data_IF_752383950389
#
_entry.id   IF_752383950389
#
_cell.length_a   1.000
_cell.length_b   1.000
_cell.length_c   1.000
_cell.angle_alpha   90.00
_cell.angle_beta   90.00
_cell.angle_gamma   90.00
#
_symmetry.space_group_name_H-M   'P 1'
#
loop_
_entity.id
_entity.type
_entity.pdbx_description
1 polymer ?
#
# COMPACT_ATOMS: atom_id res chain seq x y z
N UNK A 1 5.19 13.56 24.22
CA UNK A 1 3.84 13.52 23.52
C UNK A 1 2.72 13.25 24.58
N UNK A 2 2.68 12.09 24.71
CA UNK A 2 1.91 11.83 26.00
C UNK A 2 1.61 12.86 27.01
N UNK A 3 2.48 13.62 27.63
CA UNK A 3 2.56 14.57 29.01
C UNK A 3 1.97 15.40 28.49
N UNK A 4 2.04 16.05 27.15
CA UNK A 4 1.86 17.24 26.65
C UNK A 4 0.41 17.29 26.43
N UNK A 5 0.10 16.23 25.72
CA UNK A 5 -1.38 15.60 25.76
C UNK A 5 -2.38 14.94 26.86
N UNK A 6 -1.93 15.13 27.97
CA UNK A 6 -2.47 14.85 28.95
C UNK A 6 -2.91 16.03 29.43
N UNK A 7 -1.94 17.22 30.03
CA UNK A 7 -1.85 18.71 29.44
C UNK A 7 -2.99 19.58 28.92
N UNK A 8 -3.63 18.87 28.26
CA UNK A 8 -4.39 19.41 26.93
C UNK A 8 -3.72 20.50 25.83
N UNK A 9 -2.19 20.27 25.99
CA UNK A 9 -1.28 20.46 24.84
C UNK A 9 -1.25 19.88 23.64
N UNK A 10 -2.55 19.33 23.10
CA UNK A 10 -2.43 18.88 21.91
C UNK A 10 -1.83 19.35 20.42
N UNK A 11 -1.93 20.24 20.14
CA UNK A 11 -1.06 20.65 19.12
C UNK A 11 0.45 20.63 19.18
N UNK A 12 0.91 20.66 20.26
CA UNK A 12 2.33 20.40 20.81
C UNK A 12 2.87 18.99 20.31
N UNK A 13 2.23 17.92 21.10
CA UNK A 13 1.87 16.83 21.28
C UNK A 13 1.82 16.17 19.56
N UNK A 14 0.98 17.11 18.80
CA UNK A 14 0.92 16.70 17.36
C UNK A 14 2.33 17.30 16.62
N UNK A 15 2.79 18.25 17.13
CA UNK A 15 3.75 18.38 16.28
C UNK A 15 5.38 17.80 16.51
N UNK A 16 5.56 17.16 17.50
CA UNK A 16 5.87 16.64 18.59
C UNK A 16 6.26 15.40 17.62
N UNK A 17 5.04 14.45 17.55
CA UNK A 17 4.98 13.52 16.86
C UNK A 17 5.39 13.56 15.38
N UNK A 18 5.07 14.44 14.66
CA UNK A 18 5.35 14.83 13.18
C UNK A 18 6.78 14.57 13.21
N UNK A 19 7.44 16.01 14.26
CA UNK A 19 8.94 16.06 14.18
C UNK A 19 9.80 14.96 14.21
N UNK A 20 9.76 13.88 15.03
CA UNK A 20 9.46 12.67 15.41
C UNK A 20 9.87 11.90 14.24
N UNK A 21 8.11 11.54 13.47
CA UNK A 21 8.26 10.65 12.78
C UNK A 21 8.89 10.90 11.27
N UNK A 22 8.78 12.36 11.04
CA UNK A 22 9.90 12.96 9.81
C UNK A 22 11.58 12.50 10.16
N UNK A 23 12.19 12.73 11.72
CA UNK A 23 13.37 13.00 11.35
C UNK A 23 13.56 11.38 11.29
N UNK A 24 13.09 10.27 11.97
CA UNK A 24 13.20 8.75 11.72
C UNK A 24 13.18 8.29 10.17
N UNK A 25 12.14 8.89 9.51
CA UNK A 25 11.96 8.91 8.13
C UNK A 25 13.28 9.27 7.26
N UNK A 26 13.67 10.68 7.73
CA UNK A 26 15.11 10.86 6.66
C UNK A 26 16.03 10.53 7.66
N UNK A 27 16.34 9.68 8.66
CA UNK A 27 17.35 9.22 9.28
C UNK A 27 17.98 7.92 8.43
N UNK A 28 16.43 7.13 8.14
CA UNK A 28 16.28 5.68 7.52
C UNK A 28 16.74 5.89 6.12
N UNK A 29 16.22 6.81 5.32
CA UNK A 29 16.83 7.30 3.83
C UNK A 29 18.41 7.77 3.76
N UNK A 30 18.78 8.37 4.68
CA UNK A 30 20.35 8.91 4.89
C UNK A 30 21.15 7.54 5.25
N UNK A 31 20.64 6.47 5.56
CA UNK A 31 21.23 5.45 5.86
C UNK A 31 21.22 4.00 4.61
N UNK A 32 20.06 3.98 4.28
CA UNK A 32 19.60 2.88 3.07
C UNK A 32 19.95 3.67 1.27
N UNK A 33 19.48 4.85 1.70
CA UNK A 33 19.49 5.46 0.15
C UNK A 33 18.33 5.66 -0.15
N UNK A 34 17.40 4.69 0.68
CA UNK A 34 15.49 3.94 -0.31
C UNK A 34 15.03 4.66 0.02
N UNK A 35 13.90 5.38 -0.73
CA UNK A 35 12.67 6.70 -0.15
C UNK A 35 11.36 5.66 0.01
N UNK A 36 11.51 4.23 -0.35
CA UNK A 36 10.78 3.52 0.57
C UNK A 36 11.24 2.37 1.16
N UNK A 37 12.10 2.47 2.61
CA UNK A 37 12.25 2.00 3.55
C UNK A 37 11.34 1.50 4.50
N UNK A 38 10.75 0.23 4.90
CA UNK A 38 9.51 -0.14 5.16
C UNK A 38 9.76 0.80 6.77
N UNK A 39 10.65 0.48 7.44
CA UNK A 39 10.69 1.17 8.92
C UNK A 39 10.34 2.85 8.78
N UNK A 40 10.71 3.24 7.95
CA UNK A 40 10.73 4.84 7.80
C UNK A 40 9.14 4.98 7.32
N UNK A 41 8.68 4.67 6.08
CA UNK A 41 6.91 4.66 6.12
C UNK A 41 6.68 4.57 7.39
N UNK A 42 6.72 3.32 7.96
CA UNK A 42 6.05 2.88 8.81
C UNK A 42 5.89 3.92 10.41
N UNK A 43 7.06 4.24 10.32
CA UNK A 43 7.32 5.75 11.31
C UNK A 43 6.35 7.06 10.55
N UNK A 44 6.68 7.14 9.16
CA UNK A 44 6.30 8.82 8.90
C UNK A 44 4.40 8.03 8.92
N UNK A 45 3.90 7.06 8.50
CA UNK A 45 2.08 6.81 8.14
C UNK A 45 1.55 6.73 9.46
N UNK A 46 2.28 5.72 10.40
CA UNK A 46 2.09 5.67 11.91
C UNK A 46 1.93 6.33 12.69
N UNK A 47 3.16 7.27 13.21
CA UNK A 47 3.82 8.18 13.95
C UNK A 47 3.31 8.94 14.35
N UNK A 48 3.41 9.91 12.34
CA UNK A 48 2.86 11.10 12.41
C UNK A 48 1.70 11.11 12.02
N UNK A 49 0.78 9.78 11.50
CA UNK A 49 -0.45 9.95 11.26
C UNK A 49 -1.57 10.16 12.59
N UNK A 50 -0.24 9.99 14.23
CA UNK A 50 -0.73 10.14 15.39
C UNK A 50 -0.75 11.50 15.59
N UNK A 51 -0.10 12.15 15.32
CA UNK A 51 0.34 13.14 15.45
C UNK A 51 -0.59 13.93 14.93
N UNK A 52 -0.83 14.02 13.50
CA UNK A 52 -2.03 14.79 12.74
C UNK A 52 -3.58 14.37 13.47
N UNK A 53 -3.67 13.22 14.04
CA UNK A 53 -4.76 13.09 15.20
C UNK A 53 -4.66 13.77 16.24
N UNK A 54 -3.54 14.15 17.08
CA UNK A 54 -3.54 15.16 17.98
C UNK A 54 -4.01 16.10 17.73
N UNK A 55 -4.23 16.59 16.64
CA UNK A 55 -4.45 18.25 16.15
C UNK A 55 -6.32 18.19 16.27
N UNK A 56 -7.26 17.32 16.47
CA UNK A 56 -8.43 17.69 17.09
C UNK A 56 -8.93 17.98 16.14
N UNK A 57 -9.03 17.70 14.21
CA UNK A 57 -9.64 18.51 13.09
C UNK A 57 -10.97 17.99 13.16
N UNK A 58 -11.28 17.20 13.55
CA UNK A 58 -13.02 16.64 13.74
C UNK A 58 -13.05 16.34 14.80
N UNK A 59 -14.19 17.38 15.34
CA UNK A 59 -15.83 17.30 16.45
C UNK A 59 -15.76 16.02 16.86
N UNK A 60 -15.87 14.90 16.17
CA UNK A 60 -15.72 13.54 16.34
C UNK A 60 -14.37 13.03 17.20
N UNK A 61 -13.40 13.90 17.47
CA UNK A 61 -12.50 13.32 17.83
C UNK A 61 -12.47 13.74 19.11
N UNK A 62 -12.17 12.75 20.05
CA UNK A 62 -12.38 12.84 21.51
C UNK A 62 -10.92 12.86 22.46
N UNK A 63 -10.72 12.48 24.01
CA UNK A 63 -9.49 12.62 24.56
C UNK A 63 -8.85 11.04 23.71
N UNK A 64 -8.00 10.83 24.11
CA UNK A 64 -7.49 9.37 23.67
C UNK A 64 -7.32 9.23 25.63
N UNK A 65 -7.65 7.82 25.94
CA UNK A 65 -7.28 6.81 26.93
C UNK A 65 -6.07 6.93 27.02
N UNK A 66 -5.65 6.75 28.35
CA UNK A 66 -4.40 6.00 28.41
C UNK A 66 -3.94 4.91 27.88
N UNK A 67 -4.88 3.80 27.84
CA UNK A 67 -4.89 2.49 27.43
C UNK A 67 -4.84 2.73 25.81
N UNK A 68 -5.16 3.18 25.20
CA UNK A 68 -5.03 3.50 23.84
C UNK A 68 -3.26 4.51 23.85
N UNK A 69 -2.79 5.01 24.45
CA UNK A 69 -1.16 5.44 24.43
C UNK A 69 -0.79 4.30 24.62
N UNK A 70 -0.75 3.67 25.44
CA UNK A 70 0.11 2.66 25.90
C UNK A 70 -0.20 1.47 24.70
N UNK A 71 -1.35 1.15 23.89
CA UNK A 71 -1.16 0.36 22.77
C UNK A 71 -0.61 1.23 21.84
N UNK A 72 -0.46 2.21 21.44
CA UNK A 72 0.05 2.96 20.16
C UNK A 72 1.69 2.84 20.47
N UNK A 73 1.78 3.19 21.60
CA UNK A 73 3.33 2.66 22.02
C UNK A 73 4.22 1.45 22.03
N UNK A 74 3.45 0.18 22.44
CA UNK A 74 3.62 -0.91 22.67
C UNK A 74 3.27 -1.30 20.49
N UNK A 75 2.77 -0.80 20.03
CA UNK A 75 2.89 -0.86 18.68
C UNK A 75 4.05 -0.67 18.20
N UNK A 76 4.24 0.83 18.26
CA UNK A 76 6.04 1.10 17.47
C UNK A 76 6.81 0.23 18.08
N UNK A 77 7.02 0.00 19.39
CA UNK A 77 8.13 -0.90 20.23
C UNK A 77 7.82 -2.28 19.40
N UNK A 78 6.84 -2.77 19.31
CA UNK A 78 6.83 -4.18 18.77
C UNK A 78 7.16 -4.48 17.37
N UNK A 79 6.50 -3.31 16.74
CA UNK A 79 7.33 -2.98 15.38
C UNK A 79 8.73 -3.18 15.23
N UNK A 80 9.46 -2.14 16.11
CA UNK A 80 10.49 -1.77 15.78
C UNK A 80 11.43 -3.20 16.34
N UNK A 81 11.07 -3.57 17.59
CA UNK A 81 11.67 -5.43 17.89
C UNK A 81 11.51 -5.85 16.36
N UNK A 82 10.27 -6.36 16.00
CA UNK A 82 10.36 -7.47 14.91
C UNK A 82 11.05 -6.73 13.68
N UNK A 83 11.58 -5.70 13.39
CA UNK A 83 11.83 -5.20 12.25
C UNK A 83 13.53 -5.41 12.67
N UNK A 84 13.98 -5.14 13.88
CA UNK A 84 15.07 -5.59 14.24
C UNK A 84 15.94 -7.04 14.02
N UNK A 85 14.72 -7.85 14.88
CA UNK A 85 15.24 -8.60 14.74
C UNK A 85 15.37 -9.79 13.08
N UNK A 86 14.49 -9.36 12.52
CA UNK A 86 14.00 -9.97 10.82
C UNK A 86 15.32 -9.35 10.29
N UNK A 87 15.45 -7.95 10.40
CA UNK A 87 16.85 -7.76 10.08
C UNK A 87 18.46 -8.20 10.46
N UNK A 88 18.78 -8.47 11.58
CA UNK A 88 19.48 -9.44 11.80
C UNK A 88 19.46 -11.11 11.35
N UNK A 89 18.25 -11.60 11.30
CA UNK A 89 18.23 -13.02 11.40
C UNK A 89 18.41 -12.89 9.26
N UNK A 90 17.92 -11.88 8.75
CA UNK A 90 18.09 -11.84 7.25
C UNK A 90 19.26 -10.79 6.81
N UNK A 91 20.08 -10.73 7.25
CA UNK A 91 21.57 -10.11 7.12
C UNK A 91 22.26 -10.41 6.44
N UNK A 92 22.06 -11.98 6.44
CA UNK A 92 22.73 -12.80 5.37
C UNK A 92 22.14 -12.40 3.79
N UNK A 93 21.07 -11.60 3.58
CA UNK A 93 20.94 -11.45 2.11
C UNK A 93 20.71 -9.94 1.78
N UNK A 94 22.52 -9.35 1.60
CA UNK A 94 23.01 -8.55 1.22
C UNK A 94 22.42 -7.69 0.54
N UNK A 95 22.55 -5.94 0.95
CA UNK A 95 22.22 -4.77 -0.30
C UNK A 95 22.53 -5.45 -1.69
N UNK A 96 23.72 -6.41 -1.82
CA UNK A 96 23.66 -6.60 -3.22
C UNK A 96 23.21 -7.52 -3.73
N UNK A 97 22.15 -8.46 -2.99
CA UNK A 97 21.35 -9.79 -3.22
C UNK A 97 20.10 -8.74 -3.55
N UNK A 98 19.64 -7.78 -3.01
CA UNK A 98 18.61 -6.93 -3.53
C UNK A 98 18.87 -6.35 -4.65
N UNK A 99 19.86 -5.57 -4.24
CA UNK A 99 20.93 -5.17 -6.37
C UNK A 99 20.47 -6.25 -7.11
N UNK A 100 21.20 -7.82 -6.71
CA UNK A 100 21.15 -8.40 -7.86
C UNK A 100 19.78 -8.65 -8.20
N UNK A 101 18.30 -8.73 -7.32
CA UNK A 101 16.94 -8.95 -7.34
C UNK A 101 16.23 -8.01 -8.22
N UNK A 102 16.38 -6.86 -7.72
CA UNK A 102 16.33 -5.76 -8.54
C UNK A 102 17.16 -5.32 -10.05
N UNK A 103 18.39 -5.91 -10.52
CA UNK A 103 19.19 -6.07 -11.58
C UNK A 103 18.55 -7.28 -12.03
N UNK A 104 17.77 -8.15 -11.65
CA UNK A 104 17.24 -9.67 -12.09
C UNK A 104 15.83 -9.21 -12.85
N UNK A 105 15.08 -8.45 -12.20
CA UNK A 105 13.98 -7.89 -12.71
C UNK A 105 14.15 -6.59 -13.75
N UNK A 106 14.98 -6.09 -13.57
CA UNK A 106 16.01 -4.83 -14.37
C UNK A 106 16.35 -5.66 -15.71
N UNK A 107 17.10 -6.49 -16.21
CA UNK A 107 17.29 -7.36 -16.76
C UNK A 107 16.65 -8.29 -17.73
N UNK A 108 15.17 -8.00 -17.44
CA UNK A 108 14.23 -9.15 -17.58
C UNK A 108 14.60 -8.92 -19.15
N UNK A 109 15.71 -9.70 -19.79
CA UNK A 109 15.56 -10.53 -21.08
C UNK A 109 14.45 -11.65 -21.69
N UNK A 110 14.39 -12.39 -20.18
CA UNK A 110 13.19 -13.55 -20.32
C UNK A 110 11.75 -12.75 -21.21
N UNK A 111 11.70 -13.33 -22.24
CA UNK A 111 10.24 -12.81 -22.63
C UNK A 111 9.03 -13.73 -21.83
N UNK A 112 9.59 -14.59 -21.23
CA UNK A 112 9.01 -15.78 -20.30
C UNK A 112 8.35 -15.24 -18.88
N UNK A 113 9.25 -14.42 -18.68
CA UNK A 113 9.04 -13.52 -17.00
C UNK A 113 7.85 -12.31 -17.37
N UNK A 114 7.49 -11.94 -18.54
CA UNK A 114 6.27 -11.09 -18.81
C UNK A 114 5.66 -11.67 -19.21
N UNK A 115 5.62 -12.79 -19.94
CA UNK A 115 4.43 -13.57 -20.21
C UNK A 115 3.86 -13.83 -18.76
N UNK A 116 4.30 -14.53 -17.61
CA UNK A 116 3.75 -14.55 -16.24
C UNK A 116 3.66 -13.91 -15.50
N UNK A 117 4.24 -12.71 -15.79
CA UNK A 117 2.84 -11.52 -14.84
C UNK A 117 1.97 -11.05 -15.16
N UNK A 118 1.80 -11.12 -17.14
CA UNK A 118 0.25 -11.12 -17.58
C UNK A 118 -1.15 -12.33 -17.23
N UNK A 119 -0.03 -13.70 -16.95
CA UNK A 119 -1.15 -14.87 -16.70
C UNK A 119 -1.39 -14.78 -14.97
N UNK A 120 -0.59 -13.97 -14.57
CA UNK A 120 -0.77 -13.63 -12.83
C UNK A 120 -1.96 -12.57 -12.54
N UNK A 121 -1.55 -11.44 -13.77
CA UNK A 121 -2.70 -10.57 -13.50
C UNK A 121 -4.02 -10.96 -13.82
N UNK A 122 -4.04 -11.56 -15.47
CA UNK A 122 -5.36 -11.97 -15.47
C UNK A 122 -6.01 -12.69 -14.08
N UNK A 123 -4.95 -14.10 -13.85
CA UNK A 123 -5.24 -15.04 -12.85
C UNK A 123 -5.83 -14.37 -11.15
N UNK A 124 -5.56 -12.98 -11.05
CA UNK A 124 -5.72 -12.37 -10.44
C UNK A 124 -7.19 -11.74 -10.61
N UNK A 125 -7.10 -11.44 -11.70
CA UNK A 125 -8.64 -11.14 -12.23
C UNK A 125 -9.63 -11.89 -11.93
N UNK A 126 -9.41 -12.81 -12.56
CA UNK A 126 -10.27 -14.23 -13.00
C UNK A 126 -10.87 -14.73 -11.14
N UNK A 127 -10.01 -14.86 -10.81
CA UNK A 127 -10.30 -15.01 -9.00
C UNK A 127 -11.05 -14.35 -8.34
N UNK A 128 -10.97 -12.75 -8.49
CA UNK A 128 -11.47 -11.85 -8.18
C UNK A 128 -12.45 -11.74 -8.51
N UNK A 129 -12.75 -12.12 -9.47
CA UNK A 129 -14.80 -12.03 -10.40
C UNK A 129 -15.30 -13.18 -9.91
N UNK A 130 -14.94 -14.64 -9.78
CA UNK A 130 -15.19 -15.62 -9.11
C UNK A 130 -15.56 -15.69 -7.69
N UNK A 131 -14.89 -14.61 -7.29
CA UNK A 131 -15.19 -14.51 -5.45
C UNK A 131 -16.11 -13.39 -5.53
N UNK A 132 -16.01 -12.19 -6.20
CA UNK A 132 -17.28 -10.91 -6.13
C UNK A 132 -18.48 -11.98 -6.64
N UNK A 133 -18.81 -12.79 -7.91
CA UNK A 133 -20.12 -13.25 -7.92
C UNK A 133 -20.42 -13.92 -7.45
N UNK A 134 -19.74 -14.78 -6.51
CA UNK A 134 -20.02 -16.07 -5.29
C UNK A 134 -20.56 -14.96 -4.47
N UNK A 135 -19.58 -13.54 -3.95
CA UNK A 135 -20.24 -12.77 -2.92
C UNK A 135 -21.99 -12.50 -3.01
N UNK A 136 -21.94 -11.94 -4.02
CA UNK A 136 -23.20 -11.36 -4.87
C UNK A 136 -24.07 -12.27 -4.79
N UNK A 137 -24.21 -13.48 -5.20
CA UNK A 137 -25.02 -14.63 -5.25
C UNK A 137 -25.36 -15.35 -4.11
N UNK A 138 -24.46 -15.30 -2.95
CA UNK A 138 -24.72 -15.35 -1.88
C UNK A 138 -25.41 -14.85 -0.77
N UNK A 139 -25.29 -13.29 -1.22
CA UNK A 139 -26.07 -12.04 -0.49
C UNK A 139 -26.60 -11.94 -1.10
N UNK A 140 -26.90 -11.68 -2.32
CA UNK A 140 -28.19 -11.63 -3.18
C UNK A 140 -27.84 -10.01 -3.56
N UNK A 141 -27.25 -9.30 -3.01
CA UNK A 141 -26.75 -7.81 -3.44
C UNK A 141 -25.67 -7.73 -3.96
N UNK A 142 -25.96 -7.15 -4.95
CA UNK A 142 -24.46 -5.88 -5.02
C UNK A 142 -23.91 -4.45 -4.54
N UNK A 143 -23.10 -3.84 -3.67
CA UNK A 143 -23.48 -2.58 -2.93
C UNK A 143 -23.82 -1.73 -3.65
N UNK A 144 -23.22 -1.00 -5.40
CA UNK A 144 -23.24 -0.35 -6.19
C UNK A 144 -24.82 0.12 -6.44
N UNK A 145 -25.43 -1.22 -6.84
CA UNK A 145 -27.26 -1.04 -7.03
C UNK A 145 -27.77 -1.24 -6.13
N UNK A 146 -27.83 -1.51 -4.58
CA UNK A 146 -28.15 -1.00 -3.16
C UNK A 146 -28.58 0.30 -3.06
N UNK A 147 -29.44 1.05 -3.53
CA UNK A 147 -29.80 1.93 -3.45
C UNK A 147 -30.64 2.37 -2.17
N UNK A 148 -29.92 3.61 -1.27
CA UNK A 148 -31.14 3.55 0.07
C UNK A 148 -31.09 2.60 1.35
N UNK A 149 -29.54 1.26 1.18
CA UNK A 149 -29.23 1.41 1.95
C UNK A 149 -27.65 1.56 2.71
N UNK A 150 -27.78 2.23 4.10
CA UNK A 150 -26.72 2.57 4.21
C UNK A 150 -25.56 1.90 4.46
N UNK A 151 -24.71 2.31 4.09
CA UNK A 151 -23.16 1.06 4.48
C UNK A 151 -23.36 -0.07 3.53
N UNK A 152 -23.85 -0.09 2.89
CA UNK A 152 -24.17 -1.56 1.79
C UNK A 152 -23.24 -2.42 1.60
N UNK A 153 -22.11 -1.52 1.42
CA UNK A 153 -20.62 -1.94 1.47
C UNK A 153 -19.96 -3.08 2.53
N UNK A 154 -20.69 -2.68 3.88
CA UNK A 154 -19.52 -3.17 5.67
C UNK A 154 -20.32 -4.66 5.46
N UNK A 155 -21.87 -5.11 4.65
CA UNK A 155 -22.50 -6.08 4.97
C UNK A 155 -22.05 -7.04 3.31
N UNK A 156 -21.04 -6.67 2.35
CA UNK A 156 -20.75 -6.97 1.18
C UNK A 156 -19.40 -8.24 1.54
N UNK A 157 -19.52 -8.87 2.14
CA UNK A 157 -18.41 -9.57 2.63
C UNK A 157 -19.09 -11.41 2.93
N UNK A 158 -18.14 -12.20 2.51
CA UNK A 158 -18.05 -13.77 2.86
C UNK A 158 -16.97 -14.24 3.45
N UNK A 159 -17.12 -13.89 4.66
CA UNK A 159 -15.54 -14.49 5.52
C UNK A 159 -14.70 -15.76 4.97
N UNK A 160 -13.47 -15.22 4.62
CA UNK A 160 -12.36 -16.21 3.73
C UNK A 160 -12.36 -15.44 2.56
N UNK A 161 -14.03 -15.99 1.46
CA UNK A 161 -14.17 -15.35 0.45
C UNK A 161 -13.42 -14.09 -0.19
N UNK A 162 -13.95 -13.06 0.52
CA UNK A 162 -13.55 -11.79 0.68
C UNK A 162 -12.28 -11.21 0.28
N UNK A 163 -11.13 -11.85 1.18
CA UNK A 163 -9.98 -11.66 0.71
C UNK A 163 -9.36 -12.39 -0.87
N UNK A 164 -10.26 -13.08 -1.57
CA UNK A 164 -10.06 -13.25 -2.90
C UNK A 164 -10.71 -11.90 -3.76
N UNK A 165 -11.58 -11.95 -3.34
CA UNK A 165 -12.31 -10.61 -4.36
C UNK A 165 -11.69 -9.40 -3.99
N UNK A 166 -10.87 -9.31 -3.03
CA UNK A 166 -9.78 -7.73 -2.73
C UNK A 166 -8.51 -8.42 -3.57
N UNK A 167 -8.11 -9.05 -3.87
CA UNK A 167 -6.78 -9.47 -4.18
C UNK A 167 -6.46 -8.63 -5.63
N UNK A 168 -7.56 -7.94 -6.25
CA UNK A 168 -7.31 -7.39 -7.53
C UNK A 168 -6.60 -6.53 -7.37
N UNK A 169 -6.69 -5.73 -6.36
CA UNK A 169 -5.70 -4.48 -6.06
C UNK A 169 -4.31 -4.59 -6.01
N UNK A 170 -3.76 -5.63 -6.28
CA UNK A 170 -2.25 -5.83 -6.45
C UNK A 170 -2.08 -5.57 -7.72
N UNK A 171 -2.96 -5.55 -9.37
CA UNK A 171 -3.24 -6.10 -10.23
C UNK A 171 -2.31 -4.90 -11.24
N UNK A 172 -2.76 -3.66 -10.71
CA UNK A 172 -2.10 -2.27 -11.17
C UNK A 172 -0.89 -2.50 -10.92
N UNK A 173 -0.47 -2.87 -9.62
CA UNK A 173 1.33 -2.55 -8.96
C UNK A 173 2.25 -3.30 -10.50
N UNK A 174 1.79 -4.80 -10.66
CA UNK A 174 2.00 -5.74 -11.33
C UNK A 174 2.04 -5.25 -12.57
N UNK A 175 0.90 -4.41 -13.06
CA UNK A 175 0.75 -3.84 -14.45
C UNK A 175 2.29 -2.63 -14.65
N UNK A 176 2.45 -1.94 -13.41
CA UNK A 176 3.41 -1.21 -13.30
C UNK A 176 4.95 -1.90 -14.25
N UNK A 177 5.08 -2.92 -12.78
CA UNK A 177 6.06 -4.21 -13.19
C UNK A 177 6.29 -4.11 -14.51
N UNK A 178 5.44 -4.81 -15.50
CA UNK A 178 5.38 -4.94 -16.79
C UNK A 178 5.71 -3.80 -17.66
N UNK A 179 5.16 -2.39 -17.18
CA UNK A 179 5.12 -1.53 -18.03
C UNK A 179 6.54 -1.08 -18.25
N UNK A 180 7.26 -1.16 -17.06
CA UNK A 180 8.51 -0.94 -16.76
C UNK A 180 9.59 -1.51 -17.51
N UNK A 181 9.36 -2.81 -17.56
CA UNK A 181 9.94 -3.99 -18.42
C UNK A 181 10.14 -4.04 -19.56
N UNK A 182 8.62 -3.72 -20.37
CA UNK A 182 8.77 -3.38 -21.65
C UNK A 182 9.64 -2.09 -21.66
N UNK A 183 9.47 -1.26 -21.37
CA UNK A 183 9.64 0.40 -21.70
C UNK A 183 11.77 -0.09 -22.01
N UNK A 184 11.86 -0.89 -20.98
CA UNK A 184 13.26 -1.09 -20.73
C UNK A 184 13.70 -1.98 -21.88
N UNK A 185 13.05 -2.44 -22.11
CA UNK A 185 13.23 -3.64 -23.98
C UNK A 185 13.27 -2.56 -25.29
N UNK A 186 13.70 -1.23 -24.96
CA UNK A 186 13.47 0.11 -25.89
C UNK A 186 12.10 -0.12 -27.12
N UNK A 187 11.14 -0.97 -26.40
CA UNK A 187 9.78 -1.72 -27.63
C UNK A 187 8.68 -0.01 -27.02
N UNK A 188 8.10 0.33 -27.96
CA UNK A 188 7.66 1.59 -27.57
C UNK A 188 6.12 1.01 -26.86
N UNK A 189 5.51 0.96 -25.42
CA UNK A 189 4.77 0.94 -25.00
C UNK A 189 3.16 0.28 -25.44
N UNK A 190 2.83 1.44 -26.59
CA UNK A 190 1.64 0.98 -26.95
C UNK A 190 1.77 0.42 -28.35
N UNK A 191 2.95 -0.27 -29.06
CA UNK A 191 2.97 -1.57 -29.93
C UNK A 191 2.92 -2.55 -29.39
N UNK A 192 2.63 -2.54 -27.81
CA UNK A 192 3.04 -4.26 -27.00
C UNK A 192 1.47 -4.87 -27.12
N UNK A 193 1.07 -5.84 -27.77
CA UNK A 193 -0.12 -6.48 -27.37
C UNK A 193 -0.39 -6.60 -25.89
N UNK A 194 1.17 -7.20 -25.13
CA UNK A 194 0.64 -7.68 -23.85
C UNK A 194 0.37 -6.44 -23.03
N UNK A 195 0.88 -4.88 -23.36
CA UNK A 195 0.46 -3.80 -22.53
C UNK A 195 -0.66 -3.40 -22.62
N UNK A 196 -1.49 -3.84 -23.56
CA UNK A 196 -2.60 -3.79 -23.86
C UNK A 196 -3.29 -4.77 -22.90
N UNK A 197 -3.50 -5.58 -23.14
CA UNK A 197 -4.03 -7.07 -22.36
C UNK A 197 -4.38 -6.04 -20.56
N UNK A 198 -3.00 -6.08 -20.26
CA UNK A 198 -2.53 -5.78 -19.14
C UNK A 198 -3.46 -4.63 -18.42
N UNK A 199 -3.22 -3.67 -19.31
CA UNK A 199 -4.22 -2.23 -18.97
C UNK A 199 -5.88 -2.97 -18.88
N UNK A 200 -6.56 -3.62 -20.12
CA UNK A 200 -7.75 -4.30 -19.87
C UNK A 200 -7.78 -5.48 -18.46
N UNK A 201 -6.81 -5.88 -17.58
CA UNK A 201 -6.47 -6.34 -15.97
C UNK A 201 -6.60 -5.32 -15.29
N UNK A 202 -6.36 -4.16 -15.63
CA UNK A 202 -6.02 -2.96 -15.00
C UNK A 202 -7.59 -2.68 -14.40
N UNK A 203 -8.13 -2.16 -15.79
CA UNK A 203 -9.73 -2.13 -15.93
C UNK A 203 -10.73 -2.98 -14.91
N UNK A 204 -10.67 -3.78 -15.40
CA UNK A 204 -11.07 -4.63 -14.59
C UNK A 204 -11.21 -5.07 -13.54
N UNK A 205 -9.78 -4.53 -12.74
CA UNK A 205 -9.28 -4.96 -11.96
C UNK A 205 -9.96 -3.87 -11.01
N UNK A 206 -9.62 -2.91 -10.87
CA UNK A 206 -10.28 -1.56 -10.73
C UNK A 206 -11.84 -1.34 -10.26
N UNK A 207 -12.61 -2.45 -11.52
CA UNK A 207 -13.78 -2.07 -11.43
C UNK A 207 -14.56 -2.76 -10.59
N UNK A 208 -14.07 -3.86 -9.80
CA UNK A 208 -14.49 -4.88 -8.85
C UNK A 208 -14.41 -3.93 -7.45
N UNK A 209 -13.36 -3.26 -6.75
CA UNK A 209 -13.49 -2.45 -5.76
C UNK A 209 -14.58 -1.12 -5.99
N UNK A 210 -15.21 -0.73 -7.19
CA UNK A 210 -15.72 0.19 -7.91
C UNK A 210 -17.23 -0.11 -7.55
N UNK A 211 -18.04 -1.90 -7.70
CA UNK A 211 -18.76 -2.57 -7.78
C UNK A 211 -19.28 -2.67 -6.25
N UNK A 212 -18.15 -3.07 -5.34
CA UNK A 212 -18.30 -2.85 -3.89
C UNK A 212 -18.03 -1.49 -3.23
N UNK A 213 -18.48 -0.62 -3.47
CA UNK A 213 -18.35 0.77 -3.35
C UNK A 213 -17.31 1.22 -2.38
N UNK A 214 -16.40 0.21 -2.01
CA UNK A 214 -14.99 0.30 -1.87
C UNK A 214 -13.71 1.37 -1.78
N UNK A 215 -13.77 2.66 -1.51
CA UNK A 215 -12.70 3.49 -1.63
C UNK A 215 -11.84 3.26 -1.10
N UNK A 216 -11.60 2.73 0.21
CA UNK A 216 -10.44 2.64 0.59
C UNK A 216 -9.17 1.43 -0.56
N UNK A 217 -10.04 0.63 -0.93
CA UNK A 217 -9.41 -0.43 -1.78
C UNK A 217 -8.88 -0.06 -3.27
N UNK A 218 -9.58 1.20 -3.70
CA UNK A 218 -8.89 2.14 -4.73
C UNK A 218 -7.81 2.32 -4.71
N UNK A 219 -8.16 3.67 -3.31
CA UNK A 219 -7.04 4.37 -2.79
C UNK A 219 -5.90 3.64 -2.68
N UNK A 220 -5.90 2.31 -2.27
CA UNK A 220 -4.59 1.27 -1.84
C UNK A 220 -4.15 0.69 -2.88
N UNK A 221 -5.28 1.01 -4.36
CA UNK A 221 -4.85 -0.05 -5.72
C UNK A 221 -3.45 1.10 -6.02
N UNK A 222 -4.11 2.23 -6.20
CA UNK A 222 -3.54 3.22 -6.71
C UNK A 222 -2.11 3.47 -5.85
N UNK A 223 -2.35 3.46 -4.89
CA UNK A 223 -1.11 4.00 -4.19
C UNK A 223 -0.12 3.01 -3.92
N UNK A 224 -0.70 1.62 -3.90
CA UNK A 224 0.41 0.78 -4.13
C UNK A 224 0.87 0.81 -5.40
N UNK A 225 0.28 0.43 -6.72
CA UNK A 225 0.92 1.06 -8.18
C UNK A 225 2.01 2.02 -8.15
N UNK A 226 2.00 3.52 -7.55
CA UNK A 226 2.74 4.69 -7.32
C UNK A 226 3.71 4.09 -6.72
N UNK A 227 3.77 3.46 -5.37
CA UNK A 227 4.94 2.98 -4.71
C UNK A 227 5.63 1.91 -5.71
N UNK A 228 5.28 1.03 -5.96
CA UNK A 228 5.76 0.37 -7.08
C UNK A 228 6.55 0.48 -8.04
N UNK A 229 6.12 1.97 -8.87
CA UNK A 229 6.40 2.57 -9.64
C UNK A 229 8.24 3.58 -9.23
N UNK A 230 7.28 4.26 -8.36
CA UNK A 230 8.60 4.71 -7.18
C UNK A 230 9.98 4.06 -7.10
N UNK A 231 9.82 2.87 -6.70
CA UNK A 231 10.50 1.71 -5.70
C UNK A 231 11.66 1.50 -7.49
N UNK A 232 10.83 1.22 -8.73
CA UNK A 232 11.60 0.38 -9.25
C UNK A 232 11.79 1.38 -10.77
N UNK A 233 11.15 2.99 -10.77
CA UNK A 233 12.11 4.16 -11.16
C UNK A 233 13.28 5.01 -10.68
N UNK A 234 13.89 4.39 -9.63
CA UNK A 234 14.67 5.21 -8.87
C UNK A 234 15.13 6.71 -8.73
N UNK A 235 14.15 7.46 -9.24
CA UNK A 235 14.54 8.81 -9.53
C UNK A 235 14.04 9.62 -8.54
N UNK A 236 13.45 9.42 -7.67
CA UNK A 236 11.63 10.35 -6.68
C UNK A 236 12.65 10.41 -5.48
N UNK A 237 12.57 11.64 -5.27
CA UNK A 237 13.20 12.64 -4.18
C UNK A 237 12.37 12.22 -2.58
N UNK A 238 12.99 12.70 -1.69
CA UNK A 238 12.21 11.92 -0.27
C UNK A 238 11.11 12.80 0.25
N UNK A 239 11.32 14.16 -0.19
CA UNK A 239 10.25 15.41 -0.47
C UNK A 239 9.06 15.15 -0.72
N UNK A 240 8.99 14.37 -1.49
CA UNK A 240 7.35 13.72 -2.52
C UNK A 240 6.91 12.65 -1.80
N UNK A 241 7.35 11.56 -1.22
CA UNK A 241 7.07 10.99 -0.19
C UNK A 241 6.38 11.94 1.12
N UNK A 242 7.21 12.75 1.39
CA UNK A 242 6.85 13.54 2.85
C UNK A 242 5.33 14.43 2.30
N UNK A 243 5.23 14.90 1.02
CA UNK A 243 3.92 15.40 0.24
C UNK A 243 2.86 14.94 0.47
N UNK A 244 2.88 13.77 0.14
CA UNK A 244 2.07 12.05 -0.24
C UNK A 244 1.43 12.12 1.24
N UNK A 245 1.80 12.02 2.07
CA UNK A 245 1.93 12.57 3.89
C UNK A 245 0.84 13.39 4.20
#
# INVERSE_FOLDING_TARGET
SFILARQHFYMLSGLVLITAALWLYYRDYAASRNVIHLRGLFCLFFVGGQGISCFKLSRLQGDWSIETWICLGLAVAAFWAVFEVLTRLFDGWSADDMESVYRFYASAESPFQAKRLLHSMAGLVAVSYAAFFFEAWKLGFVPLFSYGVPHAYSYFHVSGVHYFTVSCVLVPSLFVVYSLMVSRRGRGLSRDRGFWLGAVCVVLALAVPVLCVSRFQLILAVGMAAFTYISMAGNIRPGYVVILF
#
